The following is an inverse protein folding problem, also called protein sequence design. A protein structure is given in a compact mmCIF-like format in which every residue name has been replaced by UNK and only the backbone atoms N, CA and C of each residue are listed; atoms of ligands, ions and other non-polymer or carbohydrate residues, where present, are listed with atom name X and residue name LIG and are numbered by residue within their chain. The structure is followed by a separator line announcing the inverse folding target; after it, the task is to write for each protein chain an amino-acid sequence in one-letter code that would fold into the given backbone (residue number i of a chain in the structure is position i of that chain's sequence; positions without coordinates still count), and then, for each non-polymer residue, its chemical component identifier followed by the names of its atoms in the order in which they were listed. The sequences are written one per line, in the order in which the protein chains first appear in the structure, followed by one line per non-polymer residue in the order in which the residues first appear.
data_IF_506925667837
#
_entry.id   IF_506925667837
#
_cell.length_a   1.000
_cell.length_b   1.000
_cell.length_c   1.000
_cell.angle_alpha   90.00
_cell.angle_beta   90.00
_cell.angle_gamma   90.00
#
_symmetry.space_group_name_H-M   'P 1'
#
loop_
_entity.id
_entity.type
_entity.pdbx_description
1 polymer ?
#
# COMPACT_ATOMS: atom_id res chain seq x y z
N UNK A 1 19.29 10.80 -21.11
CA UNK A 1 19.92 9.32 -20.89
C UNK A 1 21.08 9.40 -19.80
N UNK A 2 20.83 9.07 -18.79
CA UNK A 2 21.46 9.19 -17.43
C UNK A 2 22.74 8.43 -17.74
N UNK A 3 23.76 8.72 -17.81
CA UNK A 3 25.18 7.90 -17.60
C UNK A 3 25.26 7.07 -16.79
N UNK A 4 26.12 5.93 -16.96
CA UNK A 4 26.10 4.61 -15.74
C UNK A 4 27.13 4.60 -15.02
N UNK A 5 27.98 5.62 -15.12
CA UNK A 5 29.06 6.16 -14.31
C UNK A 5 28.59 7.61 -13.05
N UNK A 6 27.49 8.40 -13.41
CA UNK A 6 26.59 8.87 -12.34
C UNK A 6 25.94 7.80 -10.86
N UNK A 7 25.66 6.40 -12.10
CA UNK A 7 24.52 5.74 -11.31
C UNK A 7 26.10 5.14 -9.76
N UNK A 8 26.78 4.97 -10.48
CA UNK A 8 28.37 4.05 -9.86
C UNK A 8 28.69 5.17 -8.90
N UNK A 9 29.07 6.55 -9.29
CA UNK A 9 29.10 7.14 -8.45
C UNK A 9 28.51 7.74 -6.78
N UNK A 10 26.97 7.69 -7.17
CA UNK A 10 26.36 7.86 -6.40
C UNK A 10 25.87 6.17 -5.52
N UNK A 11 26.29 5.65 -5.95
CA UNK A 11 26.45 3.99 -5.37
C UNK A 11 27.30 3.97 -3.99
N UNK A 12 28.82 4.24 -4.80
CA UNK A 12 30.01 4.56 -4.28
C UNK A 12 30.10 5.54 -2.89
N UNK A 13 29.50 6.19 -2.86
CA UNK A 13 28.85 6.97 -1.39
C UNK A 13 27.58 6.61 -0.88
N UNK A 14 27.57 5.37 -1.24
CA UNK A 14 26.86 4.56 -0.34
C UNK A 14 25.04 4.51 -0.19
N UNK A 15 24.54 5.52 -1.98
CA UNK A 15 23.45 5.69 -1.77
C UNK A 15 22.55 4.05 -1.96
N UNK A 16 21.28 3.78 -1.58
CA UNK A 16 20.51 3.45 -2.36
C UNK A 16 20.05 3.69 -3.68
N UNK A 17 19.70 2.76 -4.38
CA UNK A 17 19.25 2.83 -5.65
C UNK A 17 17.60 3.42 -5.59
N UNK A 18 17.15 3.65 -4.49
CA UNK A 18 15.89 4.95 -4.28
C UNK A 18 16.20 6.13 -4.05
N UNK A 19 17.64 6.72 -3.25
CA UNK A 19 18.11 7.62 -3.50
C UNK A 19 18.42 8.20 -4.23
N UNK A 20 19.31 7.62 -5.00
CA UNK A 20 19.83 7.74 -6.56
C UNK A 20 18.97 7.92 -7.39
N UNK A 21 17.72 7.50 -7.66
CA UNK A 21 16.59 7.58 -8.64
C UNK A 21 16.03 8.55 -8.46
N UNK A 22 15.89 9.48 -6.79
CA UNK A 22 15.43 10.59 -6.14
C UNK A 22 16.23 11.99 -6.67
N UNK A 23 17.72 11.31 -6.67
CA UNK A 23 18.89 12.84 -6.77
C UNK A 23 19.06 12.68 -8.67
N UNK A 24 18.47 12.03 -9.25
CA UNK A 24 18.99 11.84 -11.14
C UNK A 24 17.37 11.87 -11.19
N UNK A 25 16.49 12.18 -10.87
CA UNK A 25 14.85 12.23 -11.11
C UNK A 25 14.51 11.18 -12.07
N UNK A 26 14.55 9.45 -11.41
CA UNK A 26 14.99 8.61 -12.55
C UNK A 26 13.86 8.03 -11.77
N UNK A 27 13.55 6.55 -12.43
CA UNK A 27 12.65 5.57 -11.72
C UNK A 27 13.66 4.52 -10.52
N UNK A 28 13.57 4.03 -9.40
CA UNK A 28 14.36 2.71 -8.77
C UNK A 28 14.75 1.81 -10.02
N UNK A 29 13.84 1.16 -10.33
CA UNK A 29 14.33 0.17 -11.43
C UNK A 29 14.97 -0.07 -12.45
N UNK A 30 15.00 1.59 -12.68
CA UNK A 30 15.98 1.85 -13.95
C UNK A 30 17.76 1.73 -13.42
N UNK A 31 17.34 2.36 -12.08
CA UNK A 31 18.77 2.10 -11.67
C UNK A 31 19.37 0.75 -10.79
N UNK A 32 18.18 0.23 -10.00
CA UNK A 32 18.39 -0.96 -9.57
C UNK A 32 19.13 -1.86 -10.76
N UNK A 33 18.47 -1.90 -12.25
CA UNK A 33 18.69 -2.98 -12.95
C UNK A 33 20.30 -2.55 -13.83
N UNK A 34 20.44 -1.15 -13.64
CA UNK A 34 21.89 -0.67 -14.38
C UNK A 34 22.61 -1.68 -13.64
N UNK A 35 22.60 -1.08 -11.98
CA UNK A 35 23.80 -1.42 -11.04
C UNK A 35 23.90 -2.88 -11.41
N UNK A 36 22.53 -3.38 -11.38
CA UNK A 36 22.79 -5.07 -11.60
C UNK A 36 23.60 -5.72 -12.70
N UNK A 37 22.97 -4.61 -13.79
CA UNK A 37 23.60 -5.31 -15.19
C UNK A 37 25.38 -4.70 -15.67
N UNK A 38 25.62 -3.94 -14.40
CA UNK A 38 27.13 -3.74 -14.05
C UNK A 38 27.46 -4.72 -13.55
N UNK A 39 27.13 -5.73 -12.90
CA UNK A 39 28.01 -6.60 -11.93
C UNK A 39 27.82 -5.83 -10.00
N UNK A 40 27.04 -4.80 -10.09
CA UNK A 40 27.45 -4.20 -8.59
C UNK A 40 26.32 -4.60 -7.82
N UNK A 41 25.91 -5.15 -6.73
CA UNK A 41 25.40 -5.22 -5.87
C UNK A 41 24.73 -4.16 -5.07
N UNK A 42 23.60 -3.86 -5.69
CA UNK A 42 23.11 -2.60 -4.72
C UNK A 42 22.77 -2.59 -3.19
N UNK A 43 23.13 -1.18 -2.61
CA UNK A 43 22.98 -0.91 -0.85
C UNK A 43 21.35 -1.51 -0.88
N UNK A 44 20.85 -1.78 0.27
CA UNK A 44 19.87 -2.30 0.46
C UNK A 44 19.14 -0.71 0.82
N UNK A 45 17.57 -0.59 0.40
CA UNK A 45 17.09 0.62 1.37
C UNK A 45 17.46 0.70 2.93
N UNK A 46 17.31 2.33 3.03
CA UNK A 46 17.34 2.65 4.12
C UNK A 46 16.20 2.62 5.19
N UNK A 47 16.79 1.97 6.40
CA UNK A 47 14.94 1.45 7.50
C UNK A 47 14.52 2.96 7.29
N UNK A 48 13.11 2.36 7.06
CA UNK A 48 11.80 3.70 7.43
C UNK A 48 12.52 3.74 9.01
N UNK A 49 12.35 5.41 9.04
CA UNK A 49 12.59 5.79 10.83
C UNK A 49 11.40 5.19 11.42
N UNK A 50 10.31 4.34 11.21
CA UNK A 50 9.52 4.34 12.28
C UNK A 50 10.27 3.16 13.16
N UNK A 51 10.37 3.29 14.29
CA UNK A 51 10.95 2.21 15.62
C UNK A 51 10.20 0.49 15.28
N UNK A 52 10.65 -0.23 15.62
CA UNK A 52 9.87 -1.78 15.38
C UNK A 52 8.24 -1.75 16.38
N UNK A 53 8.56 -0.90 17.60
CA UNK A 53 8.80 -1.11 18.77
C UNK A 53 7.13 -0.27 18.60
N UNK A 54 6.64 0.98 18.30
CA UNK A 54 5.78 1.38 17.26
C UNK A 54 4.28 -0.13 16.61
N UNK A 55 5.10 -0.21 16.01
CA UNK A 55 4.76 -1.66 14.88
C UNK A 55 3.67 -2.71 16.09
N UNK A 56 4.64 -3.28 17.44
CA UNK A 56 4.41 -4.21 18.08
C UNK A 56 3.42 -3.77 19.02
N UNK A 57 3.58 -2.20 19.60
CA UNK A 57 2.89 -1.40 20.45
C UNK A 57 1.19 -1.93 19.86
N UNK A 58 1.14 -1.48 18.64
CA UNK A 58 -0.30 -1.35 17.90
C UNK A 58 -1.03 -2.66 17.60
N UNK A 59 0.17 -3.76 17.09
CA UNK A 59 -0.54 -4.91 17.28
C UNK A 59 -0.63 -5.76 18.77
N UNK A 60 0.00 -5.15 19.57
CA UNK A 60 -0.50 -5.56 21.14
C UNK A 60 -1.95 -5.32 20.97
N UNK A 61 -2.44 -4.01 20.69
CA UNK A 61 -3.60 -3.35 20.62
C UNK A 61 -4.67 -3.87 19.58
N UNK A 62 -3.68 -5.11 19.32
CA UNK A 62 -5.16 -6.21 18.08
C UNK A 62 -4.94 -5.53 16.78
N UNK A 63 -4.36 -4.79 16.62
CA UNK A 63 -4.46 -4.65 15.16
C UNK A 63 -3.66 -5.13 14.02
N UNK A 64 -4.08 -5.40 12.98
CA UNK A 64 -3.77 -5.79 11.39
C UNK A 64 -2.75 -5.21 10.85
N UNK A 65 -1.96 -5.43 10.32
CA UNK A 65 -1.32 -4.94 9.75
C UNK A 65 -1.11 -4.15 8.81
N UNK A 66 -2.64 -4.03 7.88
CA UNK A 66 -3.57 -3.35 7.62
C UNK A 66 -3.51 -1.82 8.18
N UNK A 67 -4.21 -1.49 9.52
CA UNK A 67 -4.94 -1.09 10.10
C UNK A 67 -3.62 -0.19 11.09
N UNK A 68 -2.73 -0.92 11.32
CA UNK A 68 -0.94 -0.69 11.62
C UNK A 68 -0.41 0.34 10.41
N UNK A 69 -0.51 -0.05 8.77
CA UNK A 69 -0.03 0.61 7.80
C UNK A 69 -0.56 2.03 7.74
N UNK A 70 -2.02 2.17 7.90
CA UNK A 70 -2.63 3.17 8.20
C UNK A 70 -2.12 3.81 9.26
N UNK A 71 -1.77 3.51 10.14
CA UNK A 71 -2.00 4.58 11.47
C UNK A 71 -0.53 5.05 11.37
N UNK A 72 0.30 4.57 10.96
CA UNK A 72 2.11 4.72 11.09
C UNK A 72 2.20 5.28 9.79
N UNK A 73 1.39 5.54 8.56
CA UNK A 73 1.48 5.96 7.54
C UNK A 73 2.68 4.99 6.53
N UNK A 74 2.74 3.77 6.33
CA UNK A 74 3.52 2.72 5.84
C UNK A 74 2.66 1.94 5.00
N UNK A 75 3.27 1.69 3.95
CA UNK A 75 2.71 0.05 3.06
C UNK A 75 2.36 -0.98 3.88
N UNK A 76 1.31 -2.00 3.82
CA UNK A 76 0.93 -3.31 4.12
C UNK A 76 1.76 -3.71 4.31
N UNK A 77 2.83 -4.05 3.04
CA UNK A 77 3.95 -4.90 3.30
C UNK A 77 5.24 -4.65 4.61
N UNK A 78 5.39 -3.24 4.68
CA UNK A 78 6.58 -3.15 5.22
C UNK A 78 5.71 -3.50 6.84
N UNK A 79 4.85 -3.14 7.06
CA UNK A 79 3.74 -3.61 8.66
C UNK A 79 4.02 -4.83 8.70
N UNK A 80 3.82 -5.97 8.15
CA UNK A 80 3.65 -7.10 7.30
C UNK A 80 5.41 -7.95 7.66
N UNK A 81 6.01 -7.14 7.00
CA UNK A 81 7.36 -7.77 7.00
C UNK A 81 7.90 -7.92 8.09
N UNK A 82 7.78 -6.52 8.99
CA UNK A 82 8.76 -6.17 10.11
C UNK A 82 7.82 -6.64 11.60
N UNK A 83 6.48 -7.02 11.82
CA UNK A 83 6.17 -8.06 12.53
C UNK A 83 7.05 -9.68 12.28
N UNK A 84 6.72 -10.00 10.46
CA UNK A 84 7.61 -11.50 11.14
C UNK A 84 8.97 -11.60 11.02
N UNK A 85 9.69 -10.35 10.66
CA UNK A 85 11.24 -10.31 11.05
C UNK A 85 11.95 -10.02 12.84
N UNK A 86 10.03 -9.15 13.40
CA UNK A 86 9.91 -9.87 15.44
C UNK A 86 9.68 -10.77 15.59
N UNK A 87 9.52 -11.58 14.56
CA UNK A 87 9.14 -13.46 15.06
C UNK A 87 7.40 -13.38 15.65
N UNK A 88 7.01 -12.21 15.67
CA UNK A 88 5.41 -11.82 15.28
C UNK A 88 4.75 -12.87 14.30
N UNK A 89 3.72 -13.40 14.71
CA UNK A 89 2.48 -14.14 13.64
C UNK A 89 1.79 -12.56 13.98
N UNK A 90 1.55 -12.07 12.31
CA UNK A 90 0.79 -10.70 12.33
C UNK A 90 -0.87 -11.24 12.30
N UNK A 91 -1.75 -10.11 12.94
CA UNK A 91 -3.17 -10.58 12.72
C UNK A 91 -3.85 -10.73 11.72
N UNK A 92 -4.78 -11.54 11.31
CA UNK A 92 -5.55 -11.41 10.17
C UNK A 92 -5.96 -10.72 9.54
N UNK A 93 -6.35 -9.95 8.58
CA UNK A 93 -7.03 -8.78 8.09
C UNK A 93 -8.07 -9.03 8.34
N UNK A 94 -8.81 -8.03 9.12
CA UNK A 94 -10.31 -7.69 9.26
C UNK A 94 -10.93 -8.73 7.87
N UNK A 95 -12.18 -9.33 8.11
CA UNK A 95 -13.27 -9.93 7.21
C UNK A 95 -13.39 -8.97 6.48
N UNK A 96 -13.38 -9.37 4.72
CA UNK A 96 -13.68 -8.21 3.62
C UNK A 96 -15.27 -7.62 4.29
N UNK A 97 -15.39 -6.32 4.47
CA UNK A 97 -17.17 -5.96 4.19
C UNK A 97 -17.92 -6.72 4.05
N UNK A 98 -19.05 -7.14 4.73
CA UNK A 98 -19.97 -8.26 4.65
C UNK A 98 -20.59 -8.03 2.77
N UNK A 99 -20.66 -8.90 2.10
CA UNK A 99 -20.70 -8.60 0.49
C UNK A 99 -22.28 -8.26 0.76
N UNK A 100 -22.25 -6.77 0.30
CA UNK A 100 -23.45 -6.35 0.46
C UNK A 100 -24.35 -7.27 -1.20
N UNK A 101 -25.20 -7.82 -1.05
CA UNK A 101 -26.11 -8.03 -2.05
C UNK A 101 -26.40 -7.08 -3.08
N UNK A 102 -26.22 -7.20 -4.40
CA UNK A 102 -26.48 -6.42 -5.04
C UNK A 102 -27.69 -6.11 -5.09
N UNK A 103 -28.60 -6.62 -4.53
CA UNK A 103 -30.19 -6.65 -4.56
C UNK A 103 -31.14 -5.76 -3.49
N UNK A 104 -29.61 -5.51 -2.17
CA UNK A 104 -30.08 -4.05 -1.69
C UNK A 104 -29.70 -3.12 -2.25
N UNK A 105 -28.82 -2.97 -3.18
CA UNK A 105 -28.12 -1.69 -3.44
C UNK A 105 -29.37 -1.30 -4.61
N UNK A 106 -30.00 -2.63 -5.54
CA UNK A 106 -30.73 -2.07 -6.54
C UNK A 106 -31.99 -1.70 -5.50
N UNK A 107 -32.40 -1.95 -4.83
CA UNK A 107 -33.61 -1.66 -4.51
C UNK A 107 -33.73 -0.73 -3.46
N UNK A 108 -33.08 -0.26 -2.66
CA UNK A 108 -32.59 1.14 -2.53
C UNK A 108 -32.52 1.75 -3.36
N UNK A 109 -31.58 1.90 -4.92
CA UNK A 109 -31.96 2.83 -5.77
C UNK A 109 -33.30 2.79 -6.56
N UNK A 110 -34.05 1.77 -5.92
CA UNK A 110 -35.47 1.94 -6.81
C UNK A 110 -36.06 2.47 -5.79
N UNK A 111 -36.17 2.98 -4.68
CA UNK A 111 -36.68 4.15 -3.65
C UNK A 111 -36.36 4.95 -4.36
N UNK A 112 -35.56 5.54 -4.86
CA UNK A 112 -34.90 6.98 -5.62
C UNK A 112 -33.80 7.09 -4.56
N UNK A 113 -33.31 6.81 -3.94
CA UNK A 113 -32.11 7.29 -3.08
C UNK A 113 -31.28 7.45 -3.90
N UNK A 114 -30.46 8.38 -3.81
CA UNK A 114 -28.82 8.57 -4.66
C UNK A 114 -27.77 7.82 -4.47
N UNK A 115 -27.00 7.16 -4.77
CA UNK A 115 -25.90 6.56 -4.63
C UNK A 115 -24.93 7.00 -3.37
N UNK A 116 -24.97 8.52 -2.97
CA UNK A 116 -24.07 8.59 -1.72
C UNK A 116 -25.37 8.77 -1.01
N UNK A 117 -26.51 8.09 -0.63
CA UNK A 117 -27.14 7.67 0.40
C UNK A 117 -27.40 6.65 0.98
N UNK A 118 -27.15 5.99 -0.12
CA UNK A 118 -26.98 4.25 -0.55
C UNK A 118 -26.00 3.58 0.26
N UNK A 119 -25.22 4.51 -0.35
CA UNK A 119 -23.25 4.38 0.40
C UNK A 119 -23.52 4.35 2.05
N UNK A 120 -23.63 5.48 2.48
CA UNK A 120 -23.83 5.61 4.07
C UNK A 120 -24.86 4.48 4.42
N UNK A 121 -25.96 4.61 4.13
CA UNK A 121 -26.81 3.30 4.62
C UNK A 121 -25.79 2.10 4.48
N UNK A 122 -25.40 1.83 3.62
CA UNK A 122 -24.95 0.51 3.63
C UNK A 122 -23.21 0.07 4.27
N UNK A 123 -22.78 1.49 4.81
CA UNK A 123 -21.81 1.48 4.85
C UNK A 123 -20.66 0.98 3.52
N UNK A 124 -20.76 1.45 2.75
CA UNK A 124 -19.58 1.16 1.69
C UNK A 124 -19.48 2.69 1.05
N UNK A 125 -18.15 2.52 0.10
CA UNK A 125 -18.20 3.80 -0.43
C UNK A 125 -19.32 4.11 -1.89
N UNK A 126 -19.53 5.74 -1.89
CA UNK A 126 -19.94 5.96 -3.33
C UNK A 126 -19.40 5.36 -4.13
N UNK A 127 -18.61 5.05 -4.42
CA UNK A 127 -17.64 4.28 -6.05
C UNK A 127 -18.24 2.71 -5.73
N UNK A 128 -18.15 1.78 -4.62
CA UNK A 128 -18.24 0.81 -4.59
C UNK A 128 -20.08 0.92 -5.38
N UNK A 129 -21.17 2.06 -4.02
CA UNK A 129 -21.99 1.66 -5.04
C UNK A 129 -22.41 1.96 -6.28
N UNK A 130 -21.65 2.67 -7.30
CA UNK A 130 -21.66 3.36 -8.51
C UNK A 130 -21.52 2.28 -9.46
N UNK A 131 -19.97 1.50 -9.48
CA UNK A 131 -20.24 0.36 -9.90
C UNK A 131 -20.62 -0.71 -10.13
N UNK A 132 -21.26 -1.16 -8.86
CA UNK A 132 -22.36 -2.23 -8.89
C UNK A 132 -23.82 -1.95 -9.66
N UNK A 133 -23.97 -0.72 -9.38
CA UNK A 133 -25.04 -0.12 -9.90
C UNK A 133 -25.01 -0.24 -11.45
N UNK A 134 -23.14 0.42 -12.19
CA UNK A 134 -23.61 0.43 -13.29
C UNK A 134 -23.53 -1.22 -14.10
N UNK A 135 -22.65 -1.92 -13.13
CA UNK A 135 -22.40 -3.43 -13.75
C UNK A 135 -23.77 -3.95 -13.34
N UNK A 136 -24.95 -3.88 -12.96
CA UNK A 136 -26.37 -3.80 -12.85
C UNK A 136 -26.99 -2.95 -14.76
N UNK A 137 -26.56 -2.45 -14.92
CA UNK A 137 -27.15 -1.66 -16.41
C UNK A 137 -27.74 -0.37 -15.76
N UNK A 138 -27.75 -0.33 -14.35
CA UNK A 138 -28.55 0.65 -13.71
C UNK A 138 -27.68 2.55 -14.41
N UNK A 139 -27.89 3.37 -14.68
CA UNK A 139 -27.43 4.42 -14.59
C UNK A 139 -28.01 5.52 -13.92
#
# INVERSE_FOLDING_TARGET
MIPIEDIIALHEQGLPPGEIAKKLGTAYYSVYKRLRGAGIKPHPALPLPIPIEDIITLHNEGLSPGEIATRLGVSYSTAWERLRRAGIKPHPAPPAPAVIPIEDIIALHEEALPPTEIAARLGISYNAVYKRLRGAGIT
#
